data_IF_403723001971
#
_entry.id   IF_403723001971
#
_cell.length_a   1.000
_cell.length_b   1.000
_cell.length_c   1.000
_cell.angle_alpha   90.00
_cell.angle_beta   90.00
_cell.angle_gamma   90.00
#
_symmetry.space_group_name_H-M   'P 1'
#
loop_
_entity.id
_entity.type
_entity.pdbx_description
1 polymer ?
#
# COMPACT_ATOMS: atom_id res chain seq x y z
N UNK A 1 3.03 14.61 -0.85
CA UNK A 1 1.40 14.71 -1.50
C UNK A 1 0.46 14.56 -0.03
N UNK A 2 -0.42 15.55 0.33
CA UNK A 2 -1.38 15.35 1.46
C UNK A 2 -2.34 13.93 1.44
N UNK A 3 -2.74 13.50 2.39
CA UNK A 3 -3.46 12.43 2.87
C UNK A 3 -4.77 12.57 2.01
N UNK A 4 -5.54 13.82 1.97
CA UNK A 4 -6.73 14.19 1.30
C UNK A 4 -6.52 14.23 -0.01
N UNK A 5 -5.59 14.09 -1.01
CA UNK A 5 -5.51 14.66 -2.39
C UNK A 5 -4.97 13.08 -2.70
N UNK A 6 -5.04 11.61 -1.76
CA UNK A 6 -5.06 11.01 -2.73
C UNK A 6 -6.37 10.13 -2.44
N UNK A 7 -6.28 9.13 -3.33
CA UNK A 7 -7.71 8.71 -3.65
C UNK A 7 -7.61 7.01 -3.66
N UNK A 8 -8.18 6.12 -3.70
CA UNK A 8 -8.54 4.73 -3.45
C UNK A 8 -7.98 4.18 -5.35
N UNK A 9 -7.79 5.34 -6.12
CA UNK A 9 -8.34 5.18 -7.98
C UNK A 9 -6.47 5.14 -7.63
N UNK A 10 -5.74 5.37 -7.03
CA UNK A 10 -4.51 5.63 -7.02
C UNK A 10 -3.94 4.04 -6.90
N UNK A 11 -4.40 3.32 -6.25
CA UNK A 11 -4.23 1.85 -5.63
C UNK A 11 -3.00 1.62 -5.25
N UNK A 12 -1.79 2.20 -4.91
CA UNK A 12 -0.77 2.15 -4.22
C UNK A 12 -0.05 3.37 -3.88
N UNK A 13 0.33 4.14 -2.46
CA UNK A 13 1.13 5.25 -2.30
C UNK A 13 1.99 4.90 -1.59
N UNK A 14 3.08 5.34 -1.00
CA UNK A 14 4.23 5.18 0.33
C UNK A 14 4.06 6.33 0.61
N UNK A 15 4.12 6.17 1.89
CA UNK A 15 4.19 7.47 3.25
C UNK A 15 5.55 7.76 3.25
N UNK A 16 5.96 8.53 4.45
CA UNK A 16 7.22 9.41 4.77
C UNK A 16 8.11 8.32 5.79
N UNK A 17 7.84 6.79 6.01
CA UNK A 17 7.92 6.17 6.32
C UNK A 17 8.93 5.07 5.81
N UNK A 18 8.07 4.99 4.54
CA UNK A 18 8.48 3.94 3.62
C UNK A 18 7.60 2.69 3.53
N UNK A 19 6.41 3.15 4.25
CA UNK A 19 5.12 2.37 3.84
C UNK A 19 4.52 2.22 3.17
N UNK A 20 4.41 1.19 2.40
CA UNK A 20 3.52 0.85 1.22
C UNK A 20 2.06 0.85 2.07
N UNK A 21 1.17 1.47 1.38
CA UNK A 21 -0.34 1.92 1.36
C UNK A 21 -1.20 1.27 0.09
N UNK A 22 -2.02 -0.11 0.37
CA UNK A 22 -2.63 -0.70 -1.04
C UNK A 22 -4.35 -0.57 -0.84
N UNK A 23 -4.77 0.33 -2.05
CA UNK A 23 -6.16 0.12 -1.90
C UNK A 23 -6.67 -1.23 -2.22
N UNK A 24 -7.51 -1.91 -1.73
CA UNK A 24 -7.93 -3.15 -0.92
C UNK A 24 -9.74 -3.07 -1.86
N UNK A 25 -9.89 -4.40 -2.21
CA UNK A 25 -11.19 -4.12 -3.46
C UNK A 25 -12.34 -3.93 -2.40
N UNK A 26 -12.16 -3.58 -1.25
CA UNK A 26 -13.45 -3.56 -0.02
C UNK A 26 -13.40 -1.92 0.30
N UNK A 27 -12.75 -1.25 -0.63
CA UNK A 27 -12.83 0.14 -0.42
C UNK A 27 -11.79 1.02 0.64
N UNK A 28 -11.03 -0.16 0.92
CA UNK A 28 -10.39 0.75 2.14
C UNK A 28 -8.92 0.33 2.12
N UNK A 29 -7.51 1.21 2.68
CA UNK A 29 -6.71 1.27 2.67
C UNK A 29 -5.71 0.10 3.47
N UNK A 30 -4.86 -0.94 2.85
CA UNK A 30 -4.57 -1.71 4.04
C UNK A 30 -2.59 -1.46 3.71
N UNK A 31 -2.07 -1.67 4.53
CA UNK A 31 -0.75 -1.57 4.35
C UNK A 31 0.18 -3.11 4.42
N UNK A 32 1.76 -3.23 3.79
CA UNK A 32 2.18 -4.39 3.40
C UNK A 32 3.02 -4.25 4.77
N UNK A 33 3.05 -5.06 5.89
CA UNK A 33 3.49 -5.69 6.68
C UNK A 33 4.84 -6.46 6.53
N UNK A 34 5.37 -6.61 7.79
CA UNK A 34 6.17 -7.75 7.75
C UNK A 34 6.22 -9.31 6.90
N UNK A 35 7.20 -9.55 6.16
CA UNK A 35 7.15 -10.46 5.56
C UNK A 35 6.18 -10.09 4.19
N UNK A 36 6.12 -9.18 4.25
CA UNK A 36 4.52 -8.87 2.58
C UNK A 36 3.18 -9.24 2.64
N UNK A 37 2.81 -9.65 3.92
CA UNK A 37 1.61 -10.02 4.38
C UNK A 37 0.69 -8.14 4.66
N UNK A 38 -0.10 -8.18 4.14
CA UNK A 38 -1.14 -6.92 4.25
C UNK A 38 -1.59 -7.28 5.64
N UNK A 39 -1.99 -5.91 6.43
CA UNK A 39 -2.46 -5.94 7.78
C UNK A 39 -3.54 -6.16 7.47
N UNK A 40 -4.41 -6.52 8.64
CA UNK A 40 -5.74 -6.46 9.25
C UNK A 40 -6.34 -5.37 9.32
N UNK A 41 -5.05 -4.51 9.99
CA UNK A 41 -5.54 -3.15 10.23
C UNK A 41 -6.17 -2.40 8.69
N UNK A 42 -6.98 -2.80 7.86
CA UNK A 42 -7.91 -1.36 6.98
C UNK A 42 -8.80 -0.31 7.37
N UNK A 43 -7.89 0.71 7.27
CA UNK A 43 -8.20 2.13 7.35
C UNK A 43 -9.32 2.61 5.95
N UNK A 44 -10.21 3.31 5.87
CA UNK A 44 -11.46 4.09 5.46
C UNK A 44 -10.46 5.18 4.92
N UNK A 45 -9.77 6.01 5.65
CA UNK A 45 -8.69 6.76 5.18
C UNK A 45 -7.44 6.82 5.21
N UNK A 46 -6.24 7.34 5.30
CA UNK A 46 -4.72 7.07 5.10
C UNK A 46 -4.71 8.07 6.34
N UNK A 47 -4.08 7.62 7.41
CA UNK A 47 -3.53 8.67 8.54
C UNK A 47 -2.49 9.98 8.19
N UNK A 48 -2.76 11.08 8.64
CA UNK A 48 -2.50 12.54 8.31
C UNK A 48 -0.71 12.26 9.19
N UNK A 49 -0.68 11.56 9.81
CA UNK A 49 1.01 11.64 10.75
C UNK A 49 1.77 10.80 10.07
N UNK A 50 1.57 10.39 8.83
CA UNK A 50 2.52 9.64 7.83
C UNK A 50 2.82 10.41 6.72
N UNK A 51 2.28 11.51 6.44
CA UNK A 51 2.33 12.62 5.27
C UNK A 51 3.91 13.19 5.39
N UNK A 52 4.35 12.79 4.10
CA UNK A 52 3.34 13.28 2.73
C UNK A 52 3.33 12.00 2.32
N UNK A 53 2.59 11.36 1.25
CA UNK A 53 2.24 10.20 0.50
C UNK A 53 3.06 10.21 -1.02
N UNK A 54 3.40 9.51 -1.74
CA UNK A 54 3.97 9.55 -2.87
C UNK A 54 3.60 8.22 -3.83
N UNK A 55 2.85 8.90 -4.68
CA UNK A 55 1.54 7.76 -5.71
C UNK A 55 3.01 6.74 -6.14
N UNK A 56 2.60 5.57 -6.22
CA UNK A 56 3.31 4.90 -6.89
C UNK A 56 2.85 5.16 -8.10
N UNK A 57 3.64 4.83 -9.40
CA UNK A 57 3.68 4.79 -10.88
C UNK A 57 3.10 2.96 -10.96
N UNK A 58 2.71 2.78 -11.83
CA UNK A 58 1.87 1.44 -12.69
C UNK A 58 3.25 0.07 -12.52
N UNK A 59 4.44 0.75 -12.86
CA UNK A 59 5.49 -0.18 -12.99
C UNK A 59 6.14 -0.79 -11.36
N UNK A 60 6.16 0.45 -10.37
CA UNK A 60 6.37 0.06 -9.41
C UNK A 60 5.26 -0.64 -8.44
N UNK A 61 4.03 -0.49 -8.92
CA UNK A 61 3.33 -1.37 -8.39
C UNK A 61 2.99 -2.98 -8.65
N UNK A 62 3.70 -2.77 -10.43
CA UNK A 62 3.45 -4.58 -10.93
C UNK A 62 4.84 -4.81 -9.76
N UNK A 63 5.88 -4.09 -9.99
CA UNK A 63 7.11 -4.67 -9.15
C UNK A 63 6.73 -5.33 -7.71
N UNK A 64 6.09 -4.47 -7.02
CA UNK A 64 5.76 -4.71 -5.51
C UNK A 64 4.97 -6.27 -6.02
N UNK A 65 3.81 -5.74 -6.30
CA UNK A 65 2.55 -7.12 -6.58
C UNK A 65 3.56 -8.62 -6.41
N UNK A 66 4.25 -8.68 -7.84
CA UNK A 66 5.04 -9.64 -8.29
C UNK A 66 5.49 -10.11 -6.74
N UNK A 67 6.22 -9.46 -6.29
CA UNK A 67 7.44 -9.59 -5.12
C UNK A 67 6.49 -10.18 -3.75
N UNK A 68 5.46 -9.97 -3.80
CA UNK A 68 4.35 -10.33 -2.93
C UNK A 68 4.22 -12.15 -3.35
N UNK A 69 3.62 -12.00 -4.48
CA UNK A 69 3.31 -13.48 -4.97
C UNK A 69 4.75 -14.19 -4.94
N UNK A 70 5.45 -13.80 -4.84
CA UNK A 70 6.96 -14.34 -5.28
C UNK A 70 6.96 -14.77 -3.84
N UNK A 71 6.83 -14.53 -2.93
CA UNK A 71 7.19 -14.35 -1.41
C UNK A 71 5.86 -15.53 -0.89
N UNK A 72 4.87 -15.19 -1.39
CA UNK A 72 3.39 -16.60 -0.86
C UNK A 72 4.37 -17.68 -1.76
N UNK A 73 4.45 -17.71 -2.40
CA UNK A 73 4.76 -18.59 -3.18
C UNK A 73 6.37 -19.45 -2.39
N UNK A 74 7.19 -19.01 -2.05
CA UNK A 74 8.16 -19.51 -1.19
C UNK A 74 8.02 -19.81 0.62
N UNK A 75 6.50 -19.49 0.69
CA UNK A 75 6.03 -20.45 1.84
C UNK A 75 5.56 -22.00 2.00
N UNK A 76 5.91 -22.63 1.03
CA UNK A 76 5.14 -23.48 0.80
C UNK A 76 6.65 -24.99 1.67
#
# INVERSE_FOLDING_TARGET
>A
MKCYDVTLLDGMVCDNEGTIWIAGDDDRWSYIGDHGACTWDARDELPVEYEPYVKLDKQAQLVIRLGLVALAATRK
#
